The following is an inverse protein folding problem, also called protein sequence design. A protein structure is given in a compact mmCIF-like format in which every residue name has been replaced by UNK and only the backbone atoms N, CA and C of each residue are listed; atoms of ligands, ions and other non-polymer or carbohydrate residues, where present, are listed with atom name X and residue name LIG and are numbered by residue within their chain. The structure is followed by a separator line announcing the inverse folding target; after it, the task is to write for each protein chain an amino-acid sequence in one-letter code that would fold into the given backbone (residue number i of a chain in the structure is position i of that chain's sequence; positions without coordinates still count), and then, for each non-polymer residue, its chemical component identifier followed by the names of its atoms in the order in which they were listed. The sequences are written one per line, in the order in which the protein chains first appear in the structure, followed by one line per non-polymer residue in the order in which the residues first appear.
data_IF_910355324027
#
_entry.id   IF_910355324027
#
_cell.length_a   1.000
_cell.length_b   1.000
_cell.length_c   1.000
_cell.angle_alpha   90.00
_cell.angle_beta   90.00
_cell.angle_gamma   90.00
#
_symmetry.space_group_name_H-M   'P 1'
#
loop_
_entity.id
_entity.type
_entity.pdbx_description
1 polymer ?
#
# COMPACT_ATOMS: atom_id res chain seq x y z
N UNK A 1 -12.43 16.35 15.73
CA UNK A 1 -11.36 16.51 15.19
C UNK A 1 -10.67 15.25 14.97
N UNK A 2 -10.69 14.44 13.75
CA UNK A 2 -9.95 13.15 14.18
C UNK A 2 -8.60 13.52 14.52
N UNK A 3 -8.39 13.41 15.52
CA UNK A 3 -6.73 13.19 16.03
C UNK A 3 -6.50 11.89 15.72
N UNK A 4 -5.35 11.81 14.84
CA UNK A 4 -4.61 10.19 15.03
C UNK A 4 -3.72 9.95 16.32
N UNK A 5 -4.35 9.58 17.15
CA UNK A 5 -3.84 9.21 18.15
C UNK A 5 -2.36 7.73 18.09
N UNK A 6 -1.75 7.31 18.24
CA UNK A 6 -0.32 6.54 18.22
C UNK A 6 -1.42 5.41 18.27
N UNK A 7 -2.62 4.96 19.05
CA UNK A 7 -2.95 4.04 18.87
C UNK A 7 -3.86 3.33 17.72
N UNK A 8 -4.27 4.62 16.70
CA UNK A 8 -5.06 4.17 15.65
C UNK A 8 -4.35 4.78 14.33
N UNK A 9 -3.45 4.26 14.47
CA UNK A 9 -2.18 4.80 13.31
C UNK A 9 -1.82 3.42 13.10
N UNK A 10 -1.66 2.95 11.81
CA UNK A 10 -1.18 1.54 11.14
C UNK A 10 0.70 1.23 11.54
N UNK A 11 0.77 0.13 12.19
CA UNK A 11 1.95 0.40 12.91
C UNK A 11 3.11 -0.54 11.72
N UNK A 12 2.53 -1.23 10.87
CA UNK A 12 2.93 -2.17 9.66
C UNK A 12 2.15 -2.42 9.02
N UNK A 13 3.01 -2.28 7.72
CA UNK A 13 2.63 -2.48 6.28
C UNK A 13 1.17 -3.23 6.13
N UNK A 14 1.28 -4.77 6.57
CA UNK A 14 -0.13 -5.45 7.09
C UNK A 14 -1.34 -5.29 7.80
N UNK A 15 -0.66 -3.96 8.67
CA UNK A 15 -1.86 -3.67 9.07
C UNK A 15 -2.25 -1.99 8.71
N UNK A 16 -1.50 -1.37 7.74
CA UNK A 16 -2.29 -1.01 6.83
C UNK A 16 -3.02 -1.12 5.66
N UNK A 17 -2.96 -2.19 5.08
CA UNK A 17 -3.33 -2.69 3.71
C UNK A 17 -5.03 -3.46 4.55
N UNK A 18 -5.00 -3.80 6.04
CA UNK A 18 -5.97 -4.11 6.19
C UNK A 18 -7.11 -3.39 6.80
N UNK A 19 -6.54 -2.17 7.16
CA UNK A 19 -7.32 -0.87 7.70
C UNK A 19 -7.82 0.02 6.46
N UNK A 20 -6.74 -0.33 5.75
CA UNK A 20 -7.54 0.94 4.03
C UNK A 20 -8.38 -0.23 3.65
N UNK A 21 -7.86 -1.24 3.67
CA UNK A 21 -9.14 -2.07 2.97
C UNK A 21 -10.64 -1.92 3.49
N UNK A 22 -10.68 -2.09 5.02
CA UNK A 22 -11.51 -2.10 5.86
C UNK A 22 -12.39 -0.76 5.80
N UNK A 23 -11.45 0.65 5.56
CA UNK A 23 -12.22 2.03 5.14
C UNK A 23 -12.99 1.51 4.25
N UNK A 24 -12.47 1.73 2.75
CA UNK A 24 -12.75 1.22 1.44
C UNK A 24 -13.84 0.33 1.42
N UNK A 25 -13.93 -0.69 1.77
CA UNK A 25 -15.11 -1.59 2.68
C UNK A 25 -16.35 -0.90 2.84
N UNK A 26 -16.30 0.02 4.16
CA UNK A 26 -16.88 0.54 4.45
C UNK A 26 -17.97 1.96 3.60
N UNK A 27 -17.40 1.91 2.41
CA UNK A 27 -17.73 3.55 2.17
C UNK A 27 -17.24 4.48 2.41
N UNK A 28 -16.84 4.68 3.49
CA UNK A 28 -16.10 6.31 4.67
C UNK A 28 -15.38 6.77 3.69
N UNK A 29 -15.36 7.82 2.74
CA UNK A 29 -14.09 8.65 2.59
C UNK A 29 -13.25 9.34 3.33
N UNK A 30 -13.62 9.59 4.90
CA UNK A 30 -13.30 10.07 6.06
C UNK A 30 -11.95 9.37 6.32
N UNK A 31 -12.68 7.68 6.66
CA UNK A 31 -11.56 6.77 7.09
C UNK A 31 -11.04 6.72 6.23
N UNK A 32 -11.04 6.33 4.81
CA UNK A 32 -9.64 6.39 4.05
C UNK A 32 -9.01 7.68 4.37
N UNK A 33 -9.26 8.84 4.20
CA UNK A 33 -8.47 9.98 4.05
C UNK A 33 -7.67 9.62 5.21
N UNK A 34 -8.15 9.42 6.56
CA UNK A 34 -6.99 9.27 8.05
C UNK A 34 -6.25 8.30 7.69
N UNK A 35 -6.12 7.34 6.99
CA UNK A 35 -4.83 7.03 6.34
C UNK A 35 -3.51 7.59 5.10
N UNK A 36 -4.40 8.71 4.74
CA UNK A 36 -3.59 9.16 3.61
C UNK A 36 -2.59 10.37 4.34
N UNK A 37 -1.43 10.91 3.96
CA UNK A 37 -0.06 11.64 4.60
C UNK A 37 -0.51 12.95 3.49
N UNK A 38 -1.28 13.59 4.36
CA UNK A 38 -1.46 14.93 3.86
C UNK A 38 -0.53 16.37 4.31
N UNK A 39 0.28 15.43 4.26
CA UNK A 39 2.66 16.68 4.60
C UNK A 39 2.02 17.40 3.15
N UNK A 40 2.59 18.91 3.61
CA UNK A 40 3.16 19.57 2.14
C UNK A 40 1.63 19.78 1.11
N UNK A 41 0.73 19.65 1.62
CA UNK A 41 -0.40 19.69 0.49
C UNK A 41 -1.10 20.92 0.64
N UNK A 42 -1.64 21.87 -0.53
CA UNK A 42 -2.82 22.81 -0.53
C UNK A 42 -3.86 22.69 0.09
N UNK A 43 -5.00 23.77 0.20
CA UNK A 43 -6.02 23.58 0.65
C UNK A 43 -6.74 22.87 -0.98
N UNK A 44 -6.41 23.58 -2.09
CA UNK A 44 -7.00 23.16 -3.09
C UNK A 44 -6.51 21.67 -3.95
N UNK A 45 -5.55 21.51 -3.74
CA UNK A 45 -5.10 19.99 -3.92
C UNK A 45 -5.75 18.89 -3.05
N UNK A 46 -5.82 19.43 -1.99
CA UNK A 46 -5.91 18.53 -0.65
C UNK A 46 -8.39 18.13 -0.91
N UNK A 47 -8.54 19.30 -1.54
CA UNK A 47 -10.13 19.22 -2.19
C UNK A 47 -10.11 17.65 -3.20
N UNK A 48 -8.65 18.14 -4.13
CA UNK A 48 -8.74 17.36 -5.03
C UNK A 48 -9.10 15.59 -4.64
N UNK A 49 -7.77 15.59 -4.02
CA UNK A 49 -7.41 14.31 -3.39
C UNK A 49 -8.78 13.80 -2.75
N UNK A 50 -9.64 14.76 -2.40
CA UNK A 50 -10.92 14.21 -1.04
C UNK A 50 -12.12 13.87 -2.70
N UNK A 51 -11.74 14.76 -3.50
CA UNK A 51 -12.76 13.52 -4.85
C UNK A 51 -12.27 12.24 -5.31
N UNK A 52 -10.58 12.42 -5.81
CA UNK A 52 -10.13 11.03 -6.01
C UNK A 52 -10.57 10.15 -4.34
N UNK A 53 -10.14 9.78 -3.44
CA UNK A 53 -10.55 9.35 -2.52
C UNK A 53 -11.87 8.41 -2.01
N UNK A 54 -12.75 9.72 -2.57
CA UNK A 54 -14.60 9.35 -2.72
C UNK A 54 -14.66 8.41 -3.49
N UNK A 55 -14.18 8.95 -4.88
CA UNK A 55 -14.27 7.25 -6.26
C UNK A 55 -13.70 6.23 -5.47
N UNK A 56 -12.84 5.70 -5.09
CA UNK A 56 -12.16 4.32 -5.17
C UNK A 56 -13.06 4.09 -3.39
N UNK A 57 -13.45 5.36 -2.46
CA UNK A 57 -14.39 4.79 -1.12
C UNK A 57 -15.83 4.01 -2.01
N UNK A 58 -15.73 4.65 -3.31
CA UNK A 58 -17.03 3.81 -3.74
C UNK A 58 -17.69 2.78 -4.38
N UNK A 59 -16.04 2.15 -4.68
CA UNK A 59 -15.48 1.15 -5.86
C UNK A 59 -15.86 -0.11 -4.92
N UNK A 60 -16.63 -1.13 -4.97
CA UNK A 60 -16.10 -2.43 -4.51
C UNK A 60 -15.00 -3.05 -4.27
N UNK A 61 -14.39 -3.52 -3.25
CA UNK A 61 -13.13 -3.69 -2.61
C UNK A 61 -13.19 -5.13 -3.16
N UNK A 62 -11.74 -5.42 -3.98
CA UNK A 62 -11.57 -7.48 -4.09
C UNK A 62 -10.29 -6.98 -3.27
N UNK A 63 -8.88 -6.55 -3.02
CA UNK A 63 -8.21 -6.86 -2.34
C UNK A 63 -6.84 -5.85 -2.01
N UNK A 64 -6.67 -5.66 -1.04
CA UNK A 64 -5.72 -4.67 -0.96
C UNK A 64 -4.12 -5.41 -0.53
N UNK A 65 -3.32 -5.48 -1.48
CA UNK A 65 -1.91 -6.45 -1.08
C UNK A 65 -0.53 -5.36 -1.27
N UNK A 66 0.14 -5.16 -0.47
CA UNK A 66 1.68 -5.12 -0.32
C UNK A 66 2.41 -5.65 -2.08
N UNK A 67 3.04 -4.28 -2.45
CA UNK A 67 3.83 -4.26 -3.60
C UNK A 67 5.36 -3.81 -3.48
N UNK A 68 5.94 -4.74 -3.35
CA UNK A 68 7.70 -4.82 -3.66
C UNK A 68 7.91 -4.57 -4.73
N UNK A 69 9.57 -3.73 -4.66
CA UNK A 69 10.59 -4.00 -5.90
C UNK A 69 11.20 -5.35 -5.98
N UNK A 70 11.20 -5.58 -7.13
CA UNK A 70 11.96 -6.61 -7.80
C UNK A 70 11.05 -8.01 -8.55
N UNK A 71 9.39 -7.80 -8.24
CA UNK A 71 8.25 -8.36 -8.66
C UNK A 71 8.71 -10.09 -7.95
N UNK A 72 7.96 -10.93 -8.74
CA UNK A 72 8.27 -12.32 -8.04
C UNK A 72 9.52 -12.40 -7.73
N UNK A 73 10.89 -11.98 -8.27
CA UNK A 73 11.88 -12.37 -7.62
C UNK A 73 11.81 -11.90 -6.04
N UNK A 74 11.31 -11.37 -5.66
CA UNK A 74 11.59 -10.42 -3.89
C UNK A 74 11.28 -11.47 -3.20
N UNK A 75 10.75 -12.88 -3.40
CA UNK A 75 10.26 -13.97 -2.90
C UNK A 75 10.82 -15.43 -3.17
N UNK A 76 11.95 -15.87 -3.03
CA UNK A 76 12.02 -17.13 -2.98
C UNK A 76 12.43 -18.20 -4.49
N UNK A 77 12.61 -17.05 -5.44
CA UNK A 77 13.54 -17.92 -6.61
C UNK A 77 14.90 -17.76 -5.85
N UNK A 78 15.35 -18.58 -5.00
CA UNK A 78 16.92 -18.32 -4.49
C UNK A 78 17.66 -18.83 -5.68
N UNK A 79 18.43 -17.42 -6.00
CA UNK A 79 19.42 -17.12 -6.90
C UNK A 79 20.75 -17.84 -6.49
N UNK A 80 20.82 -18.65 -7.05
CA UNK A 80 22.34 -19.71 -6.27
C UNK A 80 23.32 -18.80 -7.71
N UNK A 81 24.43 -18.70 -6.76
CA UNK A 81 25.87 -18.14 -6.97
C UNK A 81 26.42 -18.95 -7.60
N UNK A 82 26.90 -19.40 -9.01
CA UNK A 82 28.26 -20.02 -9.22
C UNK A 82 29.60 -19.52 -8.09
N UNK A 83 30.55 -20.20 -6.88
CA UNK A 83 31.32 -19.31 -6.63
C UNK A 83 32.39 -19.89 -7.78
N UNK A 84 32.97 -19.60 -8.26
CA UNK A 84 34.30 -19.93 -9.25
C UNK A 84 35.71 -20.72 -8.77
N UNK A 85 35.60 -19.90 -7.51
CA UNK A 85 37.21 -20.33 -6.34
C UNK A 85 36.45 -21.97 -6.00
N UNK A 86 35.14 -22.11 -5.43
CA UNK A 86 35.09 -23.80 -5.19
C UNK A 86 34.56 -24.33 -5.93
N UNK A 87 34.05 -23.76 -6.85
CA UNK A 87 32.65 -24.92 -7.61
C UNK A 87 31.14 -24.53 -6.90
N UNK A 88 31.59 -24.24 -5.72
CA UNK A 88 29.94 -24.10 -5.15
C UNK A 88 29.16 -23.55 -5.48
N UNK A 89 27.42 -23.99 -5.48
CA UNK A 89 26.47 -23.33 -5.84
C UNK A 89 26.35 -22.08 -4.71
N UNK A 90 26.36 -21.28 -4.97
CA UNK A 90 26.05 -20.57 -3.16
C UNK A 90 24.28 -20.05 -3.25
N UNK A 91 23.68 -20.02 -2.52
CA UNK A 91 22.53 -19.25 -2.38
C UNK A 91 22.66 -17.43 -2.06
N UNK A 92 22.27 -16.82 -2.92
CA UNK A 92 22.15 -15.56 -2.92
C UNK A 92 21.87 -15.24 -1.01
N UNK A 93 22.72 -14.46 -0.37
CA UNK A 93 21.44 -14.10 1.08
C UNK A 93 20.56 -13.14 0.54
N UNK A 94 18.95 -13.82 1.03
CA UNK A 94 18.06 -12.83 0.59
C UNK A 94 18.27 -11.08 1.00
N UNK A 95 18.35 -10.85 0.20
CA UNK A 95 18.22 -9.24 -0.38
C UNK A 95 16.59 -9.10 0.42
N UNK A 96 16.36 -8.34 1.41
CA UNK A 96 14.56 -8.09 1.97
C UNK A 96 14.25 -7.33 0.84
N UNK A 97 13.14 -7.72 0.28
CA UNK A 97 11.93 -7.07 -0.66
C UNK A 97 11.44 -5.49 -0.10
N UNK A 98 11.83 -4.34 -0.78
CA UNK A 98 11.44 -3.39 -0.31
C UNK A 98 10.49 -3.05 -1.08
N UNK A 99 9.69 -2.34 0.44
CA UNK A 99 8.48 -2.39 -0.38
C UNK A 99 8.64 -0.82 -1.11
N UNK A 100 7.40 -0.74 -1.92
CA UNK A 100 7.44 0.45 -2.89
C UNK A 100 5.67 0.94 -2.63
N UNK A 101 5.05 0.47 -2.52
CA UNK A 101 3.35 0.46 -1.98
C UNK A 101 2.36 -0.42 -1.73
N UNK A 102 0.96 0.18 -2.03
CA UNK A 102 -0.13 -0.69 -2.35
C UNK A 102 -0.71 -0.81 -3.25
N UNK A 103 -1.18 -1.90 -3.43
CA UNK A 103 -2.09 -2.17 -4.76
C UNK A 103 -3.55 -2.47 -4.32
N UNK A 104 -4.26 -1.43 -4.61
CA UNK A 104 -6.12 -1.58 -4.18
C UNK A 104 -6.37 -2.14 -5.66
N UNK A 105 -7.08 -3.47 -5.54
CA UNK A 105 -8.04 -3.84 -6.28
C UNK A 105 -9.50 -3.74 -6.46
N UNK A 106 -10.07 -3.23 -7.22
CA UNK A 106 -11.63 -2.64 -7.01
C UNK A 106 -12.17 -3.58 -8.44
N UNK A 107 -13.34 -3.22 -8.38
CA UNK A 107 -14.44 -3.06 -9.54
C UNK A 107 -15.18 -1.88 -9.80
N UNK A 108 -15.50 -1.40 -10.54
CA UNK A 108 -16.02 -0.53 -11.41
C UNK A 108 -17.42 -0.75 -10.19
N UNK A 109 -18.35 0.24 -10.55
CA UNK A 109 -19.47 -0.05 -9.72
C UNK A 109 -20.91 -1.46 -10.48
N UNK A 110 -20.59 -1.71 -11.44
CA UNK A 110 -21.03 -2.94 -12.07
C UNK A 110 -20.46 -4.34 -11.56
N UNK A 111 -19.23 -4.14 -10.54
CA UNK A 111 -19.21 -5.19 -9.96
C UNK A 111 -18.02 -6.63 -11.26
N UNK A 112 -18.14 -6.28 -12.22
CA UNK A 112 -16.82 -6.69 -13.18
C UNK A 112 -16.05 -6.37 -13.16
N UNK A 113 -15.83 -5.23 -13.98
CA UNK A 113 -15.05 -4.16 -14.50
C UNK A 113 -13.96 -3.86 -13.39
N UNK A 114 -12.47 -4.37 -13.59
CA UNK A 114 -11.41 -4.33 -12.73
C UNK A 114 -10.97 -3.02 -12.64
N UNK A 115 -10.43 -2.23 -11.64
CA UNK A 115 -10.41 -1.52 -10.99
C UNK A 115 -9.21 -1.23 -10.04
N UNK A 116 -8.02 -0.91 -10.56
CA UNK A 116 -6.73 -0.90 -9.47
C UNK A 116 -6.18 0.79 -9.61
N UNK A 117 -5.86 1.10 -8.48
CA UNK A 117 -5.09 1.77 -8.04
C UNK A 117 -3.96 1.50 -6.87
N UNK A 118 -2.54 2.25 -7.22
CA UNK A 118 -1.61 2.09 -6.91
C UNK A 118 -1.30 2.90 -5.49
N UNK A 119 -0.93 2.89 -4.67
CA UNK A 119 -0.73 3.83 -3.50
C UNK A 119 0.82 3.60 -3.22
N UNK A 120 1.31 5.22 -3.11
CA UNK A 120 2.79 5.04 -2.67
C UNK A 120 2.71 4.42 -0.98
N UNK A 121 3.49 4.20 -0.22
CA UNK A 121 3.79 4.40 0.88
C UNK A 121 4.75 5.11 1.66
N UNK A 122 4.55 5.70 2.61
CA UNK A 122 5.29 6.11 4.12
C UNK A 122 5.66 5.95 5.18
N UNK A 123 6.71 5.99 5.58
CA UNK A 123 6.78 6.01 7.29
C UNK A 123 7.50 7.55 7.91
N UNK A 124 6.57 7.02 8.69
CA UNK A 124 6.41 8.70 9.80
C UNK A 124 6.04 8.63 11.28
N UNK A 125 7.17 9.00 11.87
CA UNK A 125 6.98 8.90 13.54
C UNK A 125 6.58 7.28 13.91
N UNK A 126 6.69 6.24 13.03
CA UNK A 126 6.07 5.32 13.59
C UNK A 126 4.91 4.27 13.17
N UNK A 127 4.52 5.53 12.43
CA UNK A 127 3.18 5.00 11.55
C UNK A 127 2.83 4.96 9.85
N UNK A 128 2.60 4.09 9.36
CA UNK A 128 2.65 4.04 8.00
C UNK A 128 1.31 5.13 7.50
N UNK A 129 1.33 5.20 6.25
CA UNK A 129 0.51 6.43 5.80
C UNK A 129 1.06 5.86 3.86
N UNK A 130 -0.37 6.27 3.14
CA UNK A 130 -0.54 5.93 2.01
C UNK A 130 -0.56 7.38 1.31
N UNK A 131 0.12 7.71 -0.20
CA UNK A 131 0.19 8.71 -0.94
C UNK A 131 -0.59 8.27 -2.52
N UNK A 132 -0.66 9.03 -2.74
CA UNK A 132 -1.42 8.66 -4.64
C UNK A 132 -0.13 9.60 -5.09
#
# INVERSE_FOLDING_TARGET
AARYSRDTCARSVQDLAYSLGSAIQSGDVNRVAGFYDWSGMSTANGYRLMDRLQVIADRPLVDVQPMYAGGANAYGEDVMRFDEATGALLAAPPRPPRLVGLRVEQTLANGTTPSRTVFGVRKLQGCWWVRL
#
